data_IF_721054552322
#
_entry.id   IF_721054552322
#
_cell.length_a   1.000
_cell.length_b   1.000
_cell.length_c   1.000
_cell.angle_alpha   90.00
_cell.angle_beta   90.00
_cell.angle_gamma   90.00
#
_symmetry.space_group_name_H-M   'P 1'
#
loop_
_entity.id
_entity.type
_entity.pdbx_description
1 polymer ?
#
# COMPACT_ATOMS: atom_id res chain seq x y z
N UNK A 1 -15.16 10.89 14.04
CA UNK A 1 -14.74 10.33 15.18
C UNK A 1 -14.50 8.69 15.29
N UNK A 2 -13.75 8.13 15.43
CA UNK A 2 -13.17 6.64 15.19
C UNK A 2 -14.22 6.28 16.30
N UNK A 3 -14.98 4.95 16.45
CA UNK A 3 -15.68 4.20 17.29
C UNK A 3 -14.18 3.23 18.11
N UNK A 4 -14.91 2.69 19.27
CA UNK A 4 -14.03 2.36 20.02
C UNK A 4 -13.52 0.93 19.30
N UNK A 5 -14.67 0.43 18.59
CA UNK A 5 -14.42 -1.20 17.86
C UNK A 5 -13.19 -0.74 16.50
N UNK A 6 -13.31 -0.13 15.95
CA UNK A 6 -11.64 0.32 15.08
C UNK A 6 -10.59 0.76 15.41
N UNK A 7 -10.16 0.78 16.94
CA UNK A 7 -9.22 0.76 17.37
C UNK A 7 -8.58 -0.56 17.90
N UNK A 8 -9.64 -1.32 18.19
CA UNK A 8 -8.96 -2.95 18.33
C UNK A 8 -8.70 -3.62 17.41
N UNK A 9 -9.92 -3.45 16.38
CA UNK A 9 -9.42 -3.68 14.78
C UNK A 9 -8.18 -3.38 14.17
N UNK A 10 -7.60 -2.44 14.71
CA UNK A 10 -6.52 -1.15 14.32
C UNK A 10 -5.26 -2.10 14.89
N UNK A 11 -5.13 -2.16 15.97
CA UNK A 11 -4.33 -2.75 17.43
C UNK A 11 -4.28 -4.36 16.69
N UNK A 12 -5.24 -4.85 16.16
CA UNK A 12 -5.53 -6.38 15.90
C UNK A 12 -4.76 -6.62 14.65
N UNK A 13 -5.19 -6.10 13.65
CA UNK A 13 -4.28 -5.48 12.68
C UNK A 13 -2.50 -5.50 12.30
N UNK A 14 -2.34 -4.67 13.55
CA UNK A 14 -1.18 -4.45 13.13
C UNK A 14 -0.20 -5.33 13.79
N UNK A 15 -1.08 -6.27 14.89
CA UNK A 15 -0.40 -7.47 15.24
C UNK A 15 -0.41 -8.49 14.34
N UNK A 16 -0.89 -8.61 13.60
CA UNK A 16 -1.17 -9.69 12.38
C UNK A 16 -0.20 -8.77 11.25
N UNK A 17 0.32 -8.11 11.07
CA UNK A 17 1.17 -7.85 10.05
C UNK A 17 2.62 -8.09 10.51
N UNK A 18 2.82 -7.45 12.02
CA UNK A 18 3.93 -8.28 12.54
C UNK A 18 3.97 -9.69 12.77
N UNK A 19 3.21 -10.80 12.87
CA UNK A 19 3.48 -11.74 12.91
C UNK A 19 4.07 -12.53 11.27
N UNK A 20 2.63 -11.93 10.47
CA UNK A 20 3.42 -11.95 8.69
C UNK A 20 4.36 -11.55 8.60
N UNK A 21 5.01 -10.65 9.16
CA UNK A 21 6.76 -10.28 8.73
C UNK A 21 7.89 -11.10 9.39
N UNK A 22 7.49 -11.47 10.59
CA UNK A 22 8.36 -12.85 10.68
C UNK A 22 7.97 -13.58 10.39
N UNK A 23 6.93 -14.30 9.79
CA UNK A 23 6.06 -16.00 9.44
C UNK A 23 7.03 -15.40 8.11
N UNK A 24 7.38 -14.62 7.28
CA UNK A 24 7.78 -14.48 6.19
C UNK A 24 9.23 -14.25 5.71
N UNK A 25 9.96 -14.23 7.28
CA UNK A 25 11.17 -14.00 7.23
C UNK A 25 11.92 -15.28 7.28
N UNK A 26 11.05 -16.60 7.66
CA UNK A 26 11.91 -17.89 7.48
C UNK A 26 11.18 -18.53 5.85
N UNK A 27 10.83 -17.74 5.22
CA UNK A 27 10.52 -18.36 3.54
C UNK A 27 11.42 -17.95 2.51
N UNK A 28 11.36 -18.20 1.76
CA UNK A 28 12.33 -18.17 0.46
C UNK A 28 12.05 -16.42 -0.34
N UNK A 29 11.16 -16.20 0.14
CA UNK A 29 10.18 -15.00 -0.32
C UNK A 29 10.93 -13.36 -0.10
N UNK A 30 11.92 -13.37 0.84
CA UNK A 30 12.71 -12.17 1.62
C UNK A 30 11.94 -11.26 2.41
N UNK A 31 12.49 -10.43 3.02
CA UNK A 31 11.79 -9.46 3.96
C UNK A 31 11.09 -8.13 2.82
N UNK A 32 11.07 -8.13 2.04
CA UNK A 32 10.98 -7.41 1.18
C UNK A 32 9.79 -7.34 -0.02
N UNK A 33 9.18 -8.36 0.40
CA UNK A 33 8.20 -8.81 -0.62
C UNK A 33 6.41 -9.63 0.07
N UNK A 34 6.74 -9.49 1.52
CA UNK A 34 5.76 -10.06 1.76
C UNK A 34 4.06 -9.30 2.31
N UNK A 35 4.33 -7.84 1.76
CA UNK A 35 3.30 -7.32 1.68
C UNK A 35 2.51 -7.12 0.81
N UNK A 36 3.23 -7.45 -0.51
CA UNK A 36 2.62 -7.95 -1.92
C UNK A 36 1.59 -8.92 -1.34
N UNK A 37 1.95 -10.34 -1.04
CA UNK A 37 1.22 -11.25 -0.71
C UNK A 37 -0.03 -10.60 0.50
N UNK A 38 0.24 -9.73 1.50
CA UNK A 38 -0.48 -9.57 2.36
C UNK A 38 -1.20 -8.85 1.53
N UNK A 39 -1.09 -7.69 0.79
CA UNK A 39 -2.17 -6.78 -0.11
C UNK A 39 -3.16 -7.26 -0.75
N UNK A 40 -2.89 -8.49 -1.58
CA UNK A 40 -3.55 -9.26 -2.57
C UNK A 40 -4.68 -10.19 -1.87
N UNK A 41 -4.03 -10.54 -0.77
CA UNK A 41 -4.95 -11.59 0.60
C UNK A 41 -6.05 -10.65 0.90
N UNK A 42 -5.39 -9.44 1.15
CA UNK A 42 -6.73 -8.40 2.29
C UNK A 42 -7.59 -7.80 1.27
N UNK A 43 -7.25 -7.25 0.25
CA UNK A 43 -8.26 -6.72 -1.09
C UNK A 43 -9.41 -8.29 -1.39
N UNK A 44 -8.76 -9.48 -1.11
CA UNK A 44 -9.65 -10.37 -1.54
C UNK A 44 -10.74 -10.75 -0.58
N UNK A 45 -10.59 -10.21 0.68
CA UNK A 45 -11.12 -10.42 1.87
C UNK A 45 -12.20 -9.77 1.74
N UNK A 46 -13.33 -9.63 2.76
CA UNK A 46 -14.86 -8.63 3.08
C UNK A 46 -13.94 -6.95 3.33
N UNK A 47 -13.31 -6.87 4.02
CA UNK A 47 -12.53 -5.58 4.41
C UNK A 47 -11.42 -5.27 3.26
N UNK A 48 -11.57 -4.59 2.77
CA UNK A 48 -10.11 -3.77 1.61
C UNK A 48 -10.03 -2.45 2.20
N UNK A 49 -10.84 -2.26 3.61
CA UNK A 49 -10.04 -1.07 4.18
C UNK A 49 -8.61 -1.45 5.28
N UNK A 50 -8.73 -2.66 5.40
CA UNK A 50 -7.22 -3.13 6.20
C UNK A 50 -6.04 -2.84 5.25
N UNK A 51 -6.21 -2.61 3.49
CA UNK A 51 -5.05 -2.20 2.51
C UNK A 51 -4.46 -0.82 3.39
N UNK A 52 -5.30 0.55 4.08
CA UNK A 52 -4.81 1.24 4.77
C UNK A 52 -4.03 1.21 5.98
N UNK A 53 -4.04 -0.06 6.37
CA UNK A 53 -3.74 -0.40 8.06
C UNK A 53 -2.42 -0.71 7.30
N UNK A 54 -2.13 -1.61 6.43
CA UNK A 54 -0.88 -2.28 6.02
C UNK A 54 -0.31 -1.37 5.37
N UNK A 55 -0.59 -0.38 4.51
CA UNK A 55 0.41 0.72 4.50
C UNK A 55 0.50 1.79 5.57
N UNK A 56 -0.38 1.75 6.66
CA UNK A 56 -0.02 2.77 7.62
C UNK A 56 1.33 2.28 8.46
N UNK A 57 1.19 0.67 8.86
CA UNK A 57 1.84 -0.21 9.44
C UNK A 57 3.14 -0.40 8.39
N UNK A 58 3.43 -0.59 7.30
CA UNK A 58 4.26 -0.11 6.17
C UNK A 58 5.11 1.28 6.32
N UNK A 59 4.86 2.18 6.57
CA UNK A 59 5.49 3.48 6.46
C UNK A 59 6.00 3.98 8.00
N UNK A 60 5.57 2.74 9.08
CA UNK A 60 6.06 3.07 10.25
C UNK A 60 7.64 2.26 10.72
N UNK A 61 7.75 1.76 9.18
CA UNK A 61 9.24 0.80 9.32
C UNK A 61 9.95 1.32 9.22
N UNK A 62 11.62 1.10 9.87
CA UNK A 62 12.52 2.16 9.68
C UNK A 62 12.66 1.56 7.76
N UNK A 63 12.23 0.66 7.02
CA UNK A 63 12.70 0.48 6.08
C UNK A 63 11.90 1.50 4.99
N UNK A 64 11.11 2.12 5.18
CA UNK A 64 10.19 3.02 4.80
C UNK A 64 10.49 4.51 4.54
N UNK A 65 11.46 4.74 5.80
CA UNK A 65 12.00 6.25 6.43
C UNK A 65 11.93 7.08 5.25
N UNK A 66 12.50 7.36 4.15
CA UNK A 66 12.83 8.23 3.24
C UNK A 66 11.13 8.35 2.03
N UNK A 67 11.25 9.38 1.99
CA UNK A 67 10.00 9.82 0.89
C UNK A 67 9.97 8.73 -0.62
N UNK A 68 11.58 8.80 -1.20
CA UNK A 68 11.85 7.86 -2.11
C UNK A 68 11.00 6.09 -1.82
N UNK A 69 11.99 5.98 -0.89
CA UNK A 69 11.00 4.52 -0.48
C UNK A 69 9.55 4.36 -0.23
N UNK A 70 8.54 5.58 0.42
CA UNK A 70 7.55 5.41 0.10
C UNK A 70 6.47 5.46 -0.89
N UNK A 71 7.44 6.82 -1.97
CA UNK A 71 7.23 6.24 -3.33
C UNK A 71 7.11 5.27 -4.05
N UNK A 72 7.99 4.36 -3.69
CA UNK A 72 8.07 3.09 -4.27
C UNK A 72 7.32 1.97 -3.67
N UNK A 73 7.36 1.98 -2.39
CA UNK A 73 5.88 1.38 -1.60
C UNK A 73 4.83 1.14 -2.04
N UNK A 74 4.04 3.00 -2.39
CA UNK A 74 3.21 2.51 -2.42
C UNK A 74 2.70 2.59 -3.72
N UNK A 75 3.78 2.56 -5.01
CA UNK A 75 3.25 2.07 -6.69
C UNK A 75 3.51 0.62 -6.78
N UNK A 76 4.23 -0.29 -6.00
CA UNK A 76 4.21 -1.09 -6.18
C UNK A 76 3.08 -1.94 -4.75
N UNK A 77 2.26 -1.38 -4.39
CA UNK A 77 0.98 -1.63 -3.11
C UNK A 77 -0.28 -1.39 -4.93
N UNK A 78 -0.42 0.14 -5.20
CA UNK A 78 -1.03 -0.03 -6.47
C UNK A 78 -0.85 -0.86 -7.39
N UNK A 79 0.63 -1.00 -7.68
CA UNK A 79 0.54 -2.22 -9.02
C UNK A 79 0.07 -3.76 -8.60
N UNK A 80 -0.22 -4.10 -7.24
CA UNK A 80 -0.59 -5.17 -6.76
C UNK A 80 -1.84 -4.98 -7.06
N UNK A 81 -2.53 -3.67 -6.33
CA UNK A 81 -4.07 -3.81 -6.25
C UNK A 81 -5.04 -3.96 -7.28
N UNK A 82 -4.38 -3.41 -8.73
CA UNK A 82 -4.37 -2.70 -10.07
C UNK A 82 -4.29 -4.33 -10.74
N UNK A 83 -3.46 -4.80 -10.80
CA UNK A 83 -3.54 -6.80 -10.78
C UNK A 83 -4.19 -7.13 -10.38
N UNK A 84 -4.65 -7.21 -9.05
CA UNK A 84 -5.14 -8.33 -8.53
C UNK A 84 -7.16 -8.06 -8.91
N UNK A 85 -7.45 -7.03 -9.84
CA UNK A 85 -8.68 -6.74 -10.25
C UNK A 85 -9.13 -8.01 -11.65
N UNK A 86 -8.57 -7.96 -12.24
CA UNK A 86 -8.42 -9.36 -13.03
C UNK A 86 -8.91 -10.88 -12.29
N UNK A 87 -8.74 -11.23 -11.04
CA UNK A 87 -9.21 -12.28 -10.04
C UNK A 87 -10.48 -11.61 -9.03
N UNK A 88 -10.64 -10.74 -8.64
CA UNK A 88 -11.17 -10.35 -7.54
C UNK A 88 -12.10 -9.10 -7.82
N UNK A 89 -12.08 -8.64 -9.33
CA UNK A 89 -13.19 -7.85 -10.07
C UNK A 89 -12.52 -6.14 -9.33
N UNK A 90 -13.02 -5.18 -9.65
CA UNK A 90 -12.55 -3.85 -9.79
C UNK A 90 -13.21 -3.14 -8.34
N UNK A 91 -14.18 -3.75 -8.13
CA UNK A 91 -15.01 -2.95 -6.70
C UNK A 91 -13.85 -2.48 -5.43
N UNK A 92 -13.02 -3.85 -5.26
CA UNK A 92 -12.60 -4.13 -4.02
C UNK A 92 -11.13 -3.08 -4.13
N UNK A 93 -10.45 -3.35 -5.24
CA UNK A 93 -9.29 -3.01 -5.08
C UNK A 93 -9.11 -1.46 -5.48
N UNK A 94 -10.11 -0.98 -6.34
CA UNK A 94 -10.67 0.51 -6.22
C UNK A 94 -10.78 0.97 -5.22
N UNK A 95 -11.05 0.74 -4.51
CA UNK A 95 -11.76 1.05 -3.22
C UNK A 95 -10.58 1.12 -2.03
N UNK A 96 -9.63 -0.29 -2.27
CA UNK A 96 -8.89 -0.24 -1.60
C UNK A 96 -7.67 0.82 -1.98
N UNK A 97 -7.48 1.22 -2.77
CA UNK A 97 -6.78 2.58 -4.06
C UNK A 97 -7.10 3.73 -2.69
N UNK A 98 -8.41 4.21 -2.72
CA UNK A 98 -9.24 4.97 -2.44
C UNK A 98 -9.09 5.29 -0.92
N UNK A 99 -9.15 4.46 -0.36
CA UNK A 99 -8.27 4.17 1.67
C UNK A 99 -7.36 4.47 1.36
N UNK A 100 -6.03 3.96 0.60
CA UNK A 100 -4.76 4.42 1.15
C UNK A 100 -4.78 6.10 0.71
N UNK A 101 -5.25 6.14 -0.68
CA UNK A 101 -5.11 7.53 -0.88
C UNK A 101 -5.43 8.71 -0.21
N UNK A 102 -6.69 8.10 0.44
CA UNK A 102 -6.79 9.23 2.14
C UNK A 102 -6.02 9.43 3.20
N UNK A 103 -5.32 8.32 3.20
CA UNK A 103 -3.99 8.40 4.23
C UNK A 103 -2.30 8.66 3.62
N UNK A 104 -2.70 8.91 2.70
CA UNK A 104 -1.35 8.78 1.83
C UNK A 104 -0.80 10.57 1.79
N UNK A 105 0.55 10.47 2.45
CA UNK A 105 1.58 11.81 2.52
C UNK A 105 1.68 12.65 1.07
N UNK A 106 1.57 13.80 0.77
CA UNK A 106 1.66 15.10 -0.26
C UNK A 106 3.00 14.62 -0.90
N UNK A 107 4.53 14.57 0.18
CA UNK A 107 5.56 14.08 -0.50
C UNK A 107 5.53 12.27 -1.05
N UNK A 108 4.66 11.96 -0.44
CA UNK A 108 4.61 10.32 -1.06
C UNK A 108 4.27 9.77 -2.23
N UNK A 109 3.20 10.73 -2.76
CA UNK A 109 2.50 10.55 -4.64
C UNK A 109 3.87 10.97 -5.43
N UNK A 110 2.96 10.49 -6.18
CA UNK A 110 4.33 10.25 -7.01
C UNK A 110 3.71 11.06 -8.55
N UNK A 111 4.43 11.95 -8.25
CA UNK A 111 4.12 13.66 -9.49
C UNK A 111 4.67 13.44 -10.74
N UNK A 112 5.60 12.20 -10.98
CA UNK A 112 6.55 12.20 -12.05
C UNK A 112 5.54 12.17 -13.25
N UNK A 113 4.82 12.34 -13.75
CA UNK A 113 3.84 12.12 -14.90
C UNK A 113 3.78 13.77 -15.70
N UNK A 114 3.72 14.52 -14.57
CA UNK A 114 3.32 16.20 -15.03
C UNK A 114 4.87 16.30 -15.94
N UNK A 115 5.84 16.49 -15.44
CA UNK A 115 7.22 16.83 -16.02
C UNK A 115 7.12 16.48 -17.21
N UNK A 116 7.05 15.64 -18.06
CA UNK A 116 7.33 15.48 -19.13
C UNK A 116 6.65 15.58 -20.58
N UNK A 117 5.34 16.32 -19.67
CA UNK A 117 4.51 16.88 -20.51
C UNK A 117 4.87 18.63 -21.41
N UNK A 118 5.32 19.14 -20.60
CA UNK A 118 5.92 20.34 -20.24
C UNK A 118 6.55 20.79 -21.24
N UNK A 119 8.05 20.24 -21.15
CA UNK A 119 9.53 20.46 -21.85
C UNK A 119 9.47 20.68 -23.25
N UNK A 120 8.60 20.53 -24.20
CA UNK A 120 8.86 20.28 -25.60
C UNK A 120 8.89 21.67 -26.41
N UNK A 121 9.89 22.85 -25.93
CA UNK A 121 10.62 23.53 -26.79
C UNK A 121 11.48 23.12 -27.75
N UNK A 122 10.39 23.02 -29.13
CA UNK A 122 11.25 22.78 -30.41
C UNK A 122 11.57 24.11 -30.84
N UNK A 123 13.39 24.04 -30.85
CA UNK A 123 13.66 25.29 -32.30
C UNK A 123 13.18 24.90 -33.17
N UNK A 124 13.09 26.21 -34.27
CA UNK A 124 12.82 25.97 -35.42
C UNK A 124 13.99 26.20 -36.23
#
# INVERSE_FOLDING_TARGET
>A
MATPQDTESQQNAASLFTQLEKAFQSTSLGPDRWYILAAAALVGSPDPELCKELYLHLISLPAFSTPAQRQALIRRLREVLVKSTSIVGVCKPLEAIMVINTCEREEDKDRSSTERAGSATRPI
#
